data_IF_609252508866
#
_entry.id   IF_609252508866
#
_cell.length_a   1.000
_cell.length_b   1.000
_cell.length_c   1.000
_cell.angle_alpha   90.00
_cell.angle_beta   90.00
_cell.angle_gamma   90.00
#
_symmetry.space_group_name_H-M   'P 1'
#
loop_
_entity.id
_entity.type
_entity.pdbx_description
1 polymer ?
#
# COMPACT_ATOMS: atom_id res chain seq x y z
N UNK A 1 3.22 15.78 -3.68
CA UNK A 1 4.02 15.63 -2.70
C UNK A 1 3.02 15.39 -1.03
N UNK A 2 3.76 14.14 -0.33
CA UNK A 2 3.10 14.26 1.30
C UNK A 2 2.76 15.89 1.76
N UNK A 3 1.66 15.58 1.92
CA UNK A 3 1.88 16.91 3.14
C UNK A 3 2.36 16.62 4.59
N UNK A 4 3.04 17.87 4.73
CA UNK A 4 3.95 18.02 6.53
C UNK A 4 2.90 17.40 7.59
N UNK A 5 3.60 16.85 8.09
CA UNK A 5 3.34 16.40 9.62
C UNK A 5 2.82 17.69 10.80
N UNK A 6 1.66 17.54 11.01
CA UNK A 6 1.73 18.42 11.88
C UNK A 6 1.58 18.26 13.20
N UNK A 7 1.25 16.61 13.15
CA UNK A 7 1.20 15.91 14.91
C UNK A 7 1.16 14.64 14.92
N UNK A 8 1.75 13.71 15.66
CA UNK A 8 1.71 12.33 14.99
C UNK A 8 2.15 11.65 13.89
N UNK A 9 2.74 10.59 13.75
CA UNK A 9 3.62 9.74 12.98
C UNK A 9 2.56 9.43 11.91
N UNK A 10 1.94 10.30 11.11
CA UNK A 10 0.90 9.57 9.80
C UNK A 10 1.81 9.30 8.57
N UNK A 11 1.51 8.93 7.74
CA UNK A 11 1.70 8.61 6.43
C UNK A 11 1.01 8.19 5.33
N UNK A 12 1.03 8.78 4.27
CA UNK A 12 -0.03 8.50 2.90
C UNK A 12 1.38 7.70 1.50
N UNK A 13 1.40 7.06 1.72
CA UNK A 13 1.65 6.33 0.37
C UNK A 13 0.92 5.57 -0.71
N UNK A 14 1.50 6.59 -2.47
CA UNK A 14 1.01 6.06 -3.07
C UNK A 14 1.99 5.54 -4.30
N UNK A 15 1.27 4.33 -4.22
CA UNK A 15 2.12 3.47 -5.93
C UNK A 15 1.25 2.81 -6.87
N UNK A 16 1.73 2.68 -7.77
CA UNK A 16 1.26 2.11 -8.98
C UNK A 16 1.40 0.70 -8.54
N UNK A 17 -0.16 0.00 -9.25
CA UNK A 17 0.00 -1.55 -9.55
C UNK A 17 -0.42 -1.78 -10.88
N UNK A 18 -0.16 -3.19 -11.37
CA UNK A 18 -0.68 -3.51 -12.41
C UNK A 18 -0.86 -5.11 -11.96
N UNK A 19 -1.82 -5.79 -11.69
CA UNK A 19 -2.46 -7.20 -11.46
C UNK A 19 -3.74 -7.82 -12.26
N UNK A 20 -3.90 -8.92 -11.85
CA UNK A 20 -5.10 -9.65 -11.85
C UNK A 20 -5.86 -9.54 -11.54
N UNK A 21 -7.22 -8.70 -11.69
CA UNK A 21 -8.37 -9.18 -11.13
C UNK A 21 -8.73 -10.78 -10.75
N UNK A 22 -9.13 -11.02 -9.11
CA UNK A 22 -9.44 -12.22 -8.79
C UNK A 22 -11.01 -11.94 -8.40
N UNK A 23 -11.50 -10.67 -8.08
CA UNK A 23 -12.51 -11.00 -7.49
C UNK A 23 -13.46 -9.50 -7.52
N UNK A 24 -14.56 -8.87 -8.26
CA UNK A 24 -15.15 -7.61 -7.91
C UNK A 24 -16.67 -8.07 -7.33
N UNK A 25 -17.71 -7.99 -6.41
CA UNK A 25 -18.68 -8.19 -5.55
C UNK A 25 -18.71 -6.75 -4.85
N UNK A 26 -20.10 -6.41 -5.70
CA UNK A 26 -21.13 -5.66 -4.58
C UNK A 26 -21.65 -6.22 -3.39
N UNK A 27 -21.43 -5.57 -2.17
CA UNK A 27 -22.02 -5.99 -1.00
C UNK A 27 -23.37 -6.34 -1.16
N UNK A 28 -23.76 -7.02 -0.72
CA UNK A 28 -25.06 -7.89 -0.64
C UNK A 28 -26.13 -7.16 -0.02
N UNK A 29 -25.75 -6.55 0.76
CA UNK A 29 -26.81 -5.65 1.57
C UNK A 29 -26.91 -4.23 1.79
N UNK A 30 -25.83 -3.55 1.29
CA UNK A 30 -25.72 -2.58 0.98
C UNK A 30 -26.20 -1.89 -0.48
N UNK A 31 -25.66 -2.89 -1.39
CA UNK A 31 -25.74 -2.22 -2.72
C UNK A 31 -24.75 -1.18 -3.30
N UNK A 32 -24.33 -0.36 -2.25
CA UNK A 32 -23.69 0.95 -2.61
C UNK A 32 -22.28 0.79 -2.14
N UNK A 33 -21.66 -0.17 -1.62
CA UNK A 33 -20.46 -0.34 -1.23
C UNK A 33 -19.98 -1.75 -1.86
N UNK A 34 -19.07 -1.40 -3.59
CA UNK A 34 -18.40 -2.50 -3.76
C UNK A 34 -16.68 -3.19 -3.40
N UNK A 35 -16.24 -4.02 -3.45
CA UNK A 35 -14.88 -4.33 -3.56
C UNK A 35 -14.40 -4.90 -4.75
N UNK A 36 -12.72 -4.94 -4.82
CA UNK A 36 -12.12 -5.38 -5.81
C UNK A 36 -10.81 -6.42 -5.18
N UNK A 37 -10.55 -7.26 -5.87
CA UNK A 37 -9.58 -7.99 -4.89
C UNK A 37 -8.41 -8.54 -6.42
N UNK A 38 -7.22 -7.60 -6.29
CA UNK A 38 -6.27 -7.40 -7.28
C UNK A 38 -5.13 -8.32 -7.26
N UNK A 39 -4.67 -9.50 -7.30
CA UNK A 39 -3.52 -9.96 -7.44
C UNK A 39 -1.92 -9.38 -8.13
N UNK A 40 -1.25 -8.55 -7.52
CA UNK A 40 -0.15 -8.12 -7.96
C UNK A 40 1.20 -8.78 -7.77
N UNK A 41 2.27 -8.29 -8.40
CA UNK A 41 3.77 -9.43 -7.93
C UNK A 41 4.04 -8.15 -6.76
N UNK A 42 4.78 -8.76 -6.29
CA UNK A 42 4.94 -8.67 -4.75
C UNK A 42 6.06 -7.66 -4.72
N UNK A 43 6.68 -7.87 -6.00
CA UNK A 43 7.99 -6.63 -5.97
C UNK A 43 8.07 -5.66 -7.65
N UNK A 44 6.84 -5.12 -7.65
CA UNK A 44 6.75 -4.08 -8.88
C UNK A 44 8.02 -3.89 -9.64
N UNK A 45 9.05 -3.18 -8.88
CA UNK A 45 10.31 -2.85 -9.22
C UNK A 45 10.68 -3.86 -10.26
N UNK A 46 10.68 -5.02 -9.86
CA UNK A 46 11.51 -6.26 -10.90
C UNK A 46 10.46 -6.61 -11.69
N UNK A 47 9.40 -5.68 -12.09
CA UNK A 47 8.28 -6.00 -13.50
C UNK A 47 7.08 -6.16 -12.27
N UNK A 48 5.95 -6.53 -13.22
CA UNK A 48 4.59 -6.54 -13.34
C UNK A 48 4.06 -8.11 -13.11
N UNK A 49 4.83 -8.66 -13.86
CA UNK A 49 4.73 -10.18 -13.56
C UNK A 49 5.23 -11.19 -12.25
N UNK A 50 4.43 -12.22 -12.01
CA UNK A 50 4.04 -13.15 -10.96
C UNK A 50 4.05 -14.62 -11.18
N UNK A 51 4.09 -15.34 -10.58
CA UNK A 51 3.93 -16.82 -10.72
C UNK A 51 2.77 -17.10 -9.85
N UNK A 52 1.79 -17.71 -9.83
CA UNK A 52 0.33 -18.10 -9.38
C UNK A 52 1.09 -18.77 -8.59
N UNK A 53 2.11 -19.86 -8.24
CA UNK A 53 2.07 -20.91 -7.81
C UNK A 53 2.94 -20.94 -7.02
N UNK A 54 3.82 -19.25 -6.54
CA UNK A 54 4.72 -19.36 -6.38
C UNK A 54 4.02 -17.98 -5.32
N UNK A 55 3.62 -18.28 -4.10
CA UNK A 55 2.98 -17.00 -3.08
C UNK A 55 3.90 -16.20 -2.72
N UNK A 56 5.85 -16.08 -2.86
CA UNK A 56 6.18 -15.58 -2.53
C UNK A 56 6.33 -14.43 -3.53
N UNK A 57 5.65 -14.36 -4.85
CA UNK A 57 5.88 -13.74 -6.19
C UNK A 57 4.64 -12.89 -5.97
N UNK A 58 3.78 -12.99 -4.95
CA UNK A 58 2.53 -12.11 -5.48
C UNK A 58 2.19 -11.85 -3.82
N UNK A 59 1.58 -10.64 -3.86
CA UNK A 59 0.47 -10.11 -2.85
C UNK A 59 -0.69 -10.00 -3.26
N UNK A 60 -2.16 -10.25 -2.96
CA UNK A 60 -3.30 -9.96 -3.13
C UNK A 60 -3.65 -8.43 -2.36
N UNK A 61 -4.35 -7.70 -3.31
CA UNK A 61 -4.48 -6.43 -2.63
C UNK A 61 -6.38 -5.95 -2.83
N UNK A 62 -6.63 -5.65 -1.76
CA UNK A 62 -8.17 -5.19 -1.51
C UNK A 62 -8.51 -4.19 -1.13
N UNK A 63 -9.22 -3.67 -1.87
CA UNK A 63 -10.07 -2.23 -1.68
C UNK A 63 -11.48 -2.10 -1.87
N UNK A 64 -11.79 -1.27 -0.81
CA UNK A 64 -13.45 -1.02 -0.77
C UNK A 64 -13.71 0.44 -1.79
N UNK A 65 -14.66 -0.11 -2.49
CA UNK A 65 -15.43 0.42 -3.56
C UNK A 65 -16.08 1.82 -2.80
N UNK A 66 -15.83 2.95 -2.74
CA UNK A 66 -17.09 3.88 -2.00
C UNK A 66 -17.93 4.38 -3.55
N UNK A 67 -17.42 4.44 -4.61
CA UNK A 67 -18.07 5.10 -5.54
C UNK A 67 -18.88 3.94 -7.02
N UNK A 68 -18.31 2.95 -6.54
CA UNK A 68 -19.04 2.04 -8.00
C UNK A 68 -18.09 1.61 -8.97
N UNK A 69 -17.03 2.41 -8.73
CA UNK A 69 -15.78 2.59 -9.79
C UNK A 69 -15.26 1.19 -9.78
N UNK A 70 -15.69 -0.08 -9.42
CA UNK A 70 -15.16 -1.05 -9.63
C UNK A 70 -16.50 -2.18 -11.03
N UNK A 71 -17.74 -1.48 -10.80
CA UNK A 71 -19.03 -2.03 -11.19
C UNK A 71 -18.66 -2.63 -13.00
N UNK A 72 -17.73 -1.74 -13.58
CA UNK A 72 -17.21 -2.04 -15.02
C UNK A 72 -16.19 -2.53 -14.86
N UNK A 73 -16.03 -3.80 -13.95
CA UNK A 73 -14.45 -4.59 -13.92
C UNK A 73 -15.07 -6.00 -13.90
N UNK A 74 -14.38 -7.19 -14.70
CA UNK A 74 -14.64 -8.39 -14.76
C UNK A 74 -13.46 -9.20 -13.86
N UNK A 75 -14.27 -10.15 -12.54
CA UNK A 75 -12.87 -11.15 -12.37
C UNK A 75 -12.44 -12.05 -13.65
N UNK A 76 -10.85 -12.19 -13.54
CA UNK A 76 -10.23 -12.32 -14.91
C UNK A 76 -9.17 -11.77 -15.87
N UNK A 77 -9.99 -10.12 -15.67
CA UNK A 77 -8.86 -9.41 -16.16
C UNK A 77 -8.13 -8.92 -15.46
N UNK A 78 -6.89 -7.98 -16.16
CA UNK A 78 -6.01 -7.12 -16.09
C UNK A 78 -6.57 -5.67 -15.49
N UNK A 79 -5.79 -5.19 -14.57
CA UNK A 79 -6.00 -3.96 -13.74
C UNK A 79 -5.07 -3.00 -13.84
N UNK A 80 -4.51 -1.72 -13.98
CA UNK A 80 -3.42 -0.83 -13.66
C UNK A 80 -4.20 0.11 -13.10
N UNK A 81 -4.05 0.16 -12.00
CA UNK A 81 -4.20 1.52 -10.58
C UNK A 81 -2.70 2.09 -9.99
N UNK A 82 -3.60 2.70 -8.96
CA UNK A 82 -3.08 3.15 -8.09
C UNK A 82 -3.27 2.96 -6.40
N UNK A 83 -2.65 2.37 -5.57
CA UNK A 83 -2.86 2.20 -4.14
C UNK A 83 -2.19 3.06 -3.75
N UNK A 84 -3.32 3.30 -2.79
CA UNK A 84 -3.40 4.47 -1.30
C UNK A 84 -3.13 3.73 -0.34
N UNK A 85 -1.93 3.59 0.67
CA UNK A 85 -1.75 3.48 1.69
C UNK A 85 -1.46 4.63 2.68
N UNK A 86 -2.15 4.26 4.19
CA UNK A 86 -2.36 5.08 4.97
C UNK A 86 -2.19 4.61 6.17
N UNK A 87 -1.72 5.71 7.16
CA UNK A 87 -2.28 5.12 8.22
C UNK A 87 -1.21 5.92 9.79
N UNK A 88 -1.14 5.04 10.37
CA UNK A 88 -0.23 5.53 11.82
C UNK A 88 1.22 5.08 12.41
N UNK A 89 1.78 5.49 12.35
CA UNK A 89 3.50 4.97 12.94
C UNK A 89 3.36 4.87 14.28
N UNK A 90 3.85 3.66 15.05
CA UNK A 90 4.29 3.47 15.98
C UNK A 90 5.38 2.47 16.08
N UNK A 91 6.02 2.62 16.88
CA UNK A 91 7.47 2.72 17.13
C UNK A 91 7.30 1.33 17.50
N UNK A 92 8.14 -0.35 17.28
CA UNK A 92 8.56 -1.47 17.67
C UNK A 92 9.53 -2.27 18.02
N UNK A 93 9.99 -2.86 18.91
CA UNK A 93 10.55 -3.92 19.20
C UNK A 93 10.32 -4.93 18.01
N UNK A 94 11.13 -4.51 16.80
CA UNK A 94 11.60 -6.00 15.71
C UNK A 94 12.54 -5.33 14.89
N UNK A 95 12.59 -6.55 13.96
CA UNK A 95 14.01 -6.79 13.44
C UNK A 95 13.97 -7.25 11.93
N UNK A 96 12.42 -7.14 11.72
CA UNK A 96 12.23 -7.48 10.55
C UNK A 96 11.16 -6.66 9.77
N UNK A 97 11.18 -6.13 8.47
CA UNK A 97 9.66 -6.22 7.73
C UNK A 97 8.96 -7.64 8.07
N UNK A 98 7.80 -6.95 8.45
CA UNK A 98 6.54 -7.98 7.91
C UNK A 98 5.05 -7.24 7.94
N UNK A 99 4.28 -8.30 6.54
CA UNK A 99 3.25 -7.82 6.71
C UNK A 99 2.22 -9.46 7.42
N UNK A 100 0.95 -9.03 7.75
CA UNK A 100 0.91 -10.06 9.00
C UNK A 100 -0.49 -11.08 8.20
N UNK A 101 -0.24 -11.04 6.27
CA UNK A 101 -0.88 -12.14 5.69
C UNK A 101 -0.11 -12.14 4.18
N UNK A 102 -0.98 -12.37 3.34
CA UNK A 102 -0.82 -12.64 2.09
C UNK A 102 -1.58 -11.51 1.05
N UNK A 103 -2.51 -10.84 2.11
CA UNK A 103 -3.19 -9.94 1.53
C UNK A 103 -2.88 -8.64 1.85
N UNK A 104 -3.18 -7.53 1.51
CA UNK A 104 -2.74 -5.98 2.01
C UNK A 104 -4.31 -5.66 1.77
N UNK A 105 -4.84 -4.85 2.94
CA UNK A 105 -6.30 -4.85 2.90
C UNK A 105 -6.62 -4.15 4.34
N UNK A 106 -7.58 -3.04 4.15
CA UNK A 106 -7.63 -2.50 5.22
C UNK A 106 -7.52 -3.03 6.35
N UNK A 107 -7.22 -2.27 8.02
CA UNK A 107 -6.66 -3.07 8.48
C UNK A 107 -5.87 -3.85 8.96
N UNK A 108 -4.83 -4.30 8.20
CA UNK A 108 -4.04 -5.05 7.73
C UNK A 108 -2.74 -4.77 8.48
N UNK A 109 -2.18 -4.88 9.49
CA UNK A 109 -0.91 -4.63 10.57
C UNK A 109 0.58 -5.17 9.76
N UNK A 110 1.24 -4.13 9.21
CA UNK A 110 2.39 -3.78 8.77
C UNK A 110 3.09 -3.52 9.86
N UNK A 111 4.50 -4.31 9.56
CA UNK A 111 5.66 -4.08 10.02
C UNK A 111 7.18 -3.29 9.05
N UNK A 112 7.30 -1.76 9.16
CA UNK A 112 7.96 -1.31 7.95
C UNK A 112 9.64 -1.00 8.60
N UNK A 113 10.60 -0.86 8.18
CA UNK A 113 12.10 -0.52 8.57
C UNK A 113 12.43 0.78 8.23
N UNK A 114 12.56 1.63 9.09
CA UNK A 114 12.51 3.08 9.11
C UNK A 114 14.19 3.59 8.90
N UNK A 115 14.97 4.40 7.81
CA UNK A 115 15.49 4.72 7.46
C UNK A 115 15.57 6.27 7.96
N UNK A 116 16.43 7.04 8.17
CA UNK A 116 16.41 8.32 8.66
C UNK A 116 17.88 8.87 8.09
N UNK A 117 17.68 9.85 6.54
CA UNK A 117 19.05 10.54 6.32
C UNK A 117 18.37 11.73 5.59
N UNK A 118 18.81 13.20 5.83
CA UNK A 118 18.19 14.25 5.52
C UNK A 118 16.63 13.99 5.45
N UNK A 119 15.94 13.02 5.19
CA UNK A 119 14.56 12.60 5.18
C UNK A 119 13.94 11.46 5.89
N UNK A 120 12.83 11.34 6.14
CA UNK A 120 12.62 9.59 6.77
C UNK A 120 12.03 9.01 6.18
N UNK A 121 12.26 8.01 5.35
CA UNK A 121 11.56 6.87 4.86
C UNK A 121 10.83 5.69 6.03
N UNK A 122 10.21 5.15 5.58
CA UNK A 122 9.73 3.47 6.06
C UNK A 122 9.44 2.80 4.90
N UNK A 123 10.71 1.51 4.95
CA UNK A 123 10.34 0.34 4.16
C UNK A 123 9.47 -0.88 4.54
N UNK A 124 7.92 -0.74 3.41
CA UNK A 124 7.33 -1.70 4.11
C UNK A 124 7.46 -2.96 3.38
N UNK A 125 8.70 -3.52 2.81
CA UNK A 125 8.70 -4.31 1.75
C UNK A 125 7.95 -4.45 0.47
N UNK A 126 6.75 -3.89 0.23
CA UNK A 126 6.22 -3.50 -1.08
C UNK A 126 5.99 -2.40 -1.03
N UNK A 127 6.06 -1.23 -0.67
CA UNK A 127 6.24 0.11 -1.19
C UNK A 127 6.77 0.74 0.13
N UNK A 128 7.67 1.91 -0.24
CA UNK A 128 7.86 2.95 0.74
C UNK A 128 6.99 4.00 0.58
N UNK A 129 6.80 4.49 2.27
CA UNK A 129 6.24 5.66 2.16
C UNK A 129 7.54 6.95 3.14
N UNK A 130 7.07 8.11 2.85
CA UNK A 130 8.25 8.79 2.98
C UNK A 130 7.54 10.65 3.90
N UNK A 131 7.78 10.49 5.22
CA UNK A 131 7.39 11.50 5.72
C UNK A 131 7.50 12.75 5.65
N UNK A 132 7.38 14.01 5.38
CA UNK A 132 7.20 14.91 5.45
C UNK A 132 6.91 15.85 6.54
N UNK A 133 8.40 16.53 6.79
CA UNK A 133 8.37 17.71 7.60
C UNK A 133 7.99 19.44 7.74
N UNK A 134 7.47 20.38 8.06
CA UNK A 134 7.63 21.25 8.19
C UNK A 134 8.83 21.85 7.97
N UNK A 135 9.84 21.60 9.16
CA UNK A 135 10.90 21.62 9.16
C UNK A 135 12.29 21.15 9.38
N UNK A 136 13.26 21.13 10.03
CA UNK A 136 14.63 20.33 10.65
C UNK A 136 14.09 20.41 12.25
N UNK A 137 13.54 21.17 12.88
CA UNK A 137 13.63 21.62 14.01
C UNK A 137 12.04 20.27 14.44
N UNK A 138 11.31 21.02 13.89
CA UNK A 138 9.78 19.74 14.10
C UNK A 138 9.90 18.45 13.77
N UNK A 139 10.96 17.68 12.57
CA UNK A 139 11.29 16.79 12.45
C UNK A 139 12.04 16.04 14.02
N UNK A 140 13.11 16.40 14.26
CA UNK A 140 13.88 16.19 15.64
C UNK A 140 12.91 15.97 16.79
N UNK A 141 12.20 17.28 16.49
CA UNK A 141 11.37 17.13 17.85
C UNK A 141 10.19 15.71 17.91
N UNK A 142 9.61 15.38 16.88
CA UNK A 142 8.72 14.63 16.24
C UNK A 142 8.98 12.65 16.41
N UNK A 143 10.32 12.81 16.17
CA UNK A 143 11.26 11.65 16.32
C UNK A 143 11.55 11.57 17.21
N UNK A 144 12.19 12.58 18.13
CA UNK A 144 12.55 12.17 19.33
C UNK A 144 11.35 10.91 20.45
N UNK A 145 10.26 12.22 20.33
CA UNK A 145 9.33 12.07 21.38
C UNK A 145 8.44 11.03 20.80
N UNK A 146 8.43 9.92 19.02
CA UNK A 146 8.31 8.81 18.89
C UNK A 146 9.28 7.79 19.71
N UNK A 147 10.29 7.96 19.73
CA UNK A 147 11.64 7.11 20.00
C UNK A 147 12.25 6.68 18.42
N UNK A 148 11.90 7.33 17.81
CA UNK A 148 12.25 6.75 16.52
C UNK A 148 13.54 7.37 16.07
N UNK A 149 14.26 6.42 15.46
CA UNK A 149 16.22 6.37 14.94
C UNK A 149 16.11 5.85 13.76
N UNK A 150 17.09 5.50 13.09
CA UNK A 150 17.64 5.21 12.20
C UNK A 150 17.66 3.69 12.74
N UNK A 151 17.52 2.60 11.71
CA UNK A 151 17.22 1.24 11.67
C UNK A 151 16.32 0.69 12.42
N UNK A 152 15.59 1.56 13.20
CA UNK A 152 14.15 0.97 13.83
C UNK A 152 13.18 0.78 13.28
N UNK A 153 12.46 0.14 13.72
CA UNK A 153 10.87 -0.43 12.76
C UNK A 153 9.61 0.34 13.57
N UNK A 154 8.91 0.23 13.01
CA UNK A 154 7.28 0.96 13.11
C UNK A 154 6.51 0.17 12.89
N UNK A 155 5.50 -0.31 13.45
CA UNK A 155 4.20 -0.84 12.82
C UNK A 155 2.89 0.18 12.87
N UNK A 156 2.17 -0.17 11.85
CA UNK A 156 0.90 0.63 11.91
C UNK A 156 -0.28 -0.37 10.59
N UNK A 157 -1.84 -0.17 11.92
CA UNK A 157 -2.48 -0.75 10.57
C UNK A 157 -3.07 0.12 9.88
N UNK A 158 -3.04 -0.34 8.49
CA UNK A 158 -2.89 0.24 7.63
C UNK A 158 -4.48 1.05 6.62
N UNK A 159 -4.72 1.43 6.37
CA UNK A 159 -6.18 1.86 5.38
C UNK A 159 -5.51 1.83 3.90
N UNK A 160 -6.64 1.02 2.99
CA UNK A 160 -5.99 0.69 1.56
C UNK A 160 -7.34 1.16 1.10
N UNK A 161 -6.88 2.25 -0.50
CA UNK A 161 -7.37 2.40 -0.80
C UNK A 161 -6.93 2.25 -2.52
N UNK A 162 -7.57 1.89 -3.33
CA UNK A 162 -7.52 1.52 -4.84
C UNK A 162 -8.23 2.12 -5.86
N UNK A 163 -7.33 3.58 -6.73
CA UNK A 163 -7.82 3.74 -7.65
C UNK A 163 -7.38 3.24 -9.15
N UNK A 164 -8.36 2.69 -9.69
CA UNK A 164 -8.04 2.40 -11.23
C UNK A 164 -8.12 3.32 -11.79
N UNK A 165 -6.94 2.89 -12.89
CA UNK A 165 -6.64 3.55 -14.28
C UNK A 165 -6.93 2.92 -16.09
N UNK A 166 -6.81 2.05 -15.55
CA UNK A 166 -7.54 0.96 -16.62
C UNK A 166 -7.68 -0.59 -16.56
N UNK A 167 -8.67 -1.51 -17.22
CA UNK A 167 -8.83 -3.07 -16.93
C UNK A 167 -9.10 -3.33 -18.38
N UNK A 168 -8.47 -4.84 -18.65
CA UNK A 168 -9.04 -5.25 -19.61
C UNK A 168 -7.89 -6.77 -19.78
N UNK A 169 -7.79 -6.69 -21.45
CA UNK A 169 -7.15 -8.05 -21.47
C UNK A 169 -5.66 -7.52 -21.11
N UNK A 170 -4.83 -8.99 -20.65
CA UNK A 170 -3.41 -8.83 -20.19
C UNK A 170 -2.22 -8.22 -20.52
N UNK A 171 -2.40 -8.62 -22.09
CA UNK A 171 -1.17 -7.91 -22.62
C UNK A 171 -1.25 -6.20 -23.37
N UNK A 172 -2.89 -5.95 -22.90
CA UNK A 172 -3.08 -3.97 -23.35
C UNK A 172 -2.29 -3.51 -21.87
N UNK A 173 -2.28 -4.39 -20.75
CA UNK A 173 -2.54 -4.03 -19.04
C UNK A 173 -1.30 -4.05 -19.28
N UNK A 174 -0.09 -5.17 -19.39
CA UNK A 174 0.94 -5.15 -19.34
C UNK A 174 2.26 -4.86 -20.04
N UNK A 175 2.06 -4.00 -21.44
CA UNK A 175 2.51 -3.77 -22.25
C UNK A 175 3.30 -2.28 -21.34
N UNK A 176 4.41 -1.91 -21.81
CA UNK A 176 4.96 -0.50 -21.28
C UNK A 176 4.49 0.61 -21.90
N UNK A 177 3.81 1.63 -21.00
CA UNK A 177 3.91 2.57 -21.56
C UNK A 177 4.66 3.53 -21.31
#
# INVERSE_FOLDING_TARGET
MPRPIKSGLEFEAAFPVKGRVLEVILCPDCEAEGYIRIRVAKDPKKGWSYDAKDAKSFVDIYGLDPRDSYLKVRAGEWAEGRVVAFGYLKRVRSRRIEMGGPVLQSGARLVGAIHVDGTVEIDFGLFQARLAFEDEEQRRKILKDAGIKDGSYAATDVGVDIELKRWGAKDSILRRS
#
